data_IF_174822599428
#
_entry.id   IF_174822599428
#
_cell.length_a   1.000
_cell.length_b   1.000
_cell.length_c   1.000
_cell.angle_alpha   90.00
_cell.angle_beta   90.00
_cell.angle_gamma   90.00
#
_symmetry.space_group_name_H-M   'P 1'
#
loop_
_entity.id
_entity.type
_entity.pdbx_description
1 polymer ?
#
# COMPACT_ATOMS: atom_id res chain seq x y z
N UNK A 1 4.28 5.66 2.63
CA UNK A 1 5.06 5.83 1.31
C UNK A 1 5.67 7.48 0.99
N UNK A 2 6.17 7.96 0.79
CA UNK A 2 6.96 9.31 0.22
C UNK A 2 7.66 9.43 -0.98
N UNK A 3 7.28 10.12 -2.19
CA UNK A 3 7.82 10.49 -3.24
C UNK A 3 7.85 11.84 -3.65
N UNK A 4 9.12 12.54 -3.82
CA UNK A 4 9.52 13.95 -4.13
C UNK A 4 8.68 14.41 -4.93
N UNK A 5 7.43 15.41 -4.93
CA UNK A 5 6.78 16.13 -5.66
C UNK A 5 6.78 16.14 -7.63
N UNK A 6 8.23 16.12 -7.18
CA UNK A 6 8.73 16.49 -8.67
C UNK A 6 8.79 14.74 -9.74
N UNK A 7 8.50 13.53 -8.96
CA UNK A 7 8.32 12.86 -9.03
C UNK A 7 7.34 11.85 -9.25
N UNK A 8 6.06 12.08 -8.52
CA UNK A 8 5.06 11.94 -8.73
C UNK A 8 4.01 11.45 -9.75
N UNK A 9 3.41 11.01 -10.06
CA UNK A 9 2.53 10.85 -11.33
C UNK A 9 3.18 10.38 -12.30
N UNK A 10 4.45 9.81 -12.37
CA UNK A 10 5.37 8.82 -13.37
C UNK A 10 5.59 7.39 -12.37
N UNK A 11 4.79 6.81 -11.82
CA UNK A 11 4.65 5.53 -11.35
C UNK A 11 5.95 4.93 -10.37
N UNK A 12 6.54 6.13 -9.59
CA UNK A 12 7.51 5.48 -9.04
C UNK A 12 7.68 4.73 -7.58
N UNK A 13 6.08 5.43 -6.98
CA UNK A 13 5.84 4.78 -5.97
C UNK A 13 5.39 2.91 -6.33
N UNK A 14 4.76 2.83 -7.38
CA UNK A 14 4.05 1.44 -7.66
C UNK A 14 5.54 0.86 -7.81
N UNK A 15 6.98 1.41 -8.63
CA UNK A 15 7.98 0.89 -8.64
C UNK A 15 8.68 -0.07 -7.51
N UNK A 16 8.67 1.21 -7.00
CA UNK A 16 9.26 0.79 -5.66
C UNK A 16 8.47 0.09 -4.54
N UNK A 17 7.56 -0.31 -4.33
CA UNK A 17 6.76 -1.15 -4.17
C UNK A 17 7.17 -2.86 -4.51
N UNK A 18 7.15 -2.89 -5.43
CA UNK A 18 7.48 -4.10 -6.84
C UNK A 18 9.24 -4.65 -6.60
N UNK A 19 10.00 -3.25 -6.87
CA UNK A 19 11.34 -3.78 -5.92
C UNK A 19 11.58 -4.25 -4.59
N UNK A 20 10.59 -3.56 -3.83
CA UNK A 20 10.40 -4.39 -2.39
C UNK A 20 9.89 -5.84 -2.48
N UNK A 21 9.10 -5.70 -3.00
CA UNK A 21 8.26 -7.54 -3.30
C UNK A 21 9.12 -8.10 -4.07
N UNK A 22 10.14 -7.68 -4.58
CA UNK A 22 10.94 -8.85 -5.75
C UNK A 22 12.35 -9.22 -5.10
N UNK A 23 12.47 -8.92 -3.59
CA UNK A 23 13.72 -9.06 -2.89
C UNK A 23 13.46 -10.41 -2.11
N UNK A 24 14.40 -11.71 -2.39
CA UNK A 24 14.65 -12.71 -1.94
C UNK A 24 14.00 -13.13 -0.69
N UNK A 25 14.04 -11.97 0.16
CA UNK A 25 13.59 -11.87 2.16
C UNK A 25 12.06 -11.86 2.05
N UNK A 26 11.54 -11.88 0.98
CA UNK A 26 10.39 -11.46 0.53
C UNK A 26 9.62 -12.85 0.33
N UNK A 27 10.29 -13.88 -0.72
CA UNK A 27 9.91 -14.96 -0.75
C UNK A 27 9.00 -15.96 -0.33
N UNK A 28 7.49 -15.77 -0.94
CA UNK A 28 6.41 -16.76 -0.16
C UNK A 28 5.35 -15.91 0.40
N UNK A 29 6.15 -14.20 0.73
CA UNK A 29 5.09 -13.43 1.23
C UNK A 29 3.51 -13.23 0.29
N UNK A 30 2.61 -13.83 0.66
CA UNK A 30 1.30 -13.81 0.24
C UNK A 30 0.48 -12.46 0.39
N UNK A 31 0.49 -11.50 1.45
CA UNK A 31 0.00 -10.25 1.90
C UNK A 31 0.42 -9.49 1.87
N UNK A 32 0.37 -8.00 1.20
CA UNK A 32 0.68 -6.34 1.48
C UNK A 32 -0.58 -5.93 2.66
N UNK A 33 0.20 -5.55 3.82
CA UNK A 33 -0.57 -4.73 4.50
C UNK A 33 -0.06 -3.29 4.71
N UNK A 34 -0.81 -2.56 5.10
CA UNK A 34 -0.41 -1.02 4.92
C UNK A 34 -1.73 -0.26 5.73
N UNK A 35 -1.41 0.70 6.48
CA UNK A 35 -2.53 1.68 7.03
C UNK A 35 -2.83 2.77 6.52
N UNK A 36 -3.71 3.26 5.84
CA UNK A 36 -3.80 4.72 4.97
C UNK A 36 -5.24 5.42 5.84
N UNK A 37 -4.67 6.73 5.92
CA UNK A 37 -5.41 7.77 6.02
C UNK A 37 -6.61 8.09 4.68
N UNK A 38 -7.91 8.67 5.33
CA UNK A 38 -8.68 9.18 3.88
C UNK A 38 -8.46 10.34 3.05
N UNK A 39 -7.47 11.05 3.66
CA UNK A 39 -7.30 12.26 2.50
C UNK A 39 -6.06 11.79 2.08
N UNK A 40 -5.43 10.51 2.31
CA UNK A 40 -4.15 9.97 1.40
C UNK A 40 -4.30 9.41 0.20
N UNK A 41 -5.52 9.96 -0.84
CA UNK A 41 -5.98 9.38 -2.12
C UNK A 41 -4.47 9.26 -2.61
N UNK A 42 -3.30 9.61 -3.01
CA UNK A 42 -2.45 9.03 -3.66
C UNK A 42 -1.67 7.75 -3.15
N UNK A 43 -2.00 7.35 -2.20
CA UNK A 43 -1.36 6.23 -1.46
C UNK A 43 -2.88 5.37 -1.51
N UNK A 44 -3.67 5.75 -1.62
CA UNK A 44 -4.76 4.55 -1.60
C UNK A 44 -5.14 4.29 -3.55
N UNK A 45 -5.22 5.12 -4.05
CA UNK A 45 -4.50 4.98 -5.66
C UNK A 45 -3.77 4.18 -6.12
N UNK A 46 -2.68 4.38 -5.54
CA UNK A 46 -1.39 3.34 -5.61
C UNK A 46 -1.72 2.21 -5.21
N UNK A 47 -2.11 1.70 -4.00
CA UNK A 47 -2.50 0.29 -3.43
C UNK A 47 -3.42 -0.18 -4.05
N UNK A 48 -4.54 0.38 -4.00
CA UNK A 48 -5.44 -0.22 -5.23
C UNK A 48 -4.81 -0.57 -6.64
N UNK A 49 -4.23 -0.02 -7.49
CA UNK A 49 -3.75 -0.08 -8.58
C UNK A 49 -2.57 -1.18 -8.58
N UNK A 50 -1.73 -1.15 -7.32
CA UNK A 50 -1.08 -2.42 -7.25
C UNK A 50 -1.81 -3.72 -7.06
N UNK A 51 -2.95 -3.61 -6.20
CA UNK A 51 -4.06 -4.89 -6.04
C UNK A 51 -4.17 -5.51 -7.68
N UNK A 52 -4.76 -4.46 -8.29
CA UNK A 52 -5.40 -4.76 -10.15
C UNK A 52 -4.04 -5.05 -10.46
N UNK A 53 -2.67 -5.12 -10.71
CA UNK A 53 -1.72 -5.19 -11.30
C UNK A 53 -1.09 -6.78 -10.73
N UNK A 54 -1.64 -7.22 -9.90
CA UNK A 54 -1.11 -8.57 -9.31
C UNK A 54 -2.64 -9.27 -9.20
N UNK A 55 -3.26 -8.65 -9.73
CA UNK A 55 -4.59 -9.96 -9.94
C UNK A 55 -5.53 -9.98 -8.69
N UNK A 56 -4.83 -9.24 -7.68
CA UNK A 56 -5.31 -9.88 -6.21
C UNK A 56 -6.03 -8.98 -5.35
N UNK A 57 -6.84 -9.46 -4.38
CA UNK A 57 -8.29 -8.87 -3.79
C UNK A 57 -7.34 -7.32 -2.66
N UNK A 58 -8.04 -6.51 -2.83
CA UNK A 58 -7.85 -5.51 -1.94
C UNK A 58 -9.15 -5.28 -0.74
N UNK A 59 -8.67 -6.03 0.68
CA UNK A 59 -10.11 -5.38 1.49
C UNK A 59 -9.36 -4.50 2.12
N UNK A 60 -10.36 -3.50 2.48
CA UNK A 60 -10.13 -2.01 3.54
C UNK A 60 -11.14 -2.24 4.57
N UNK A 61 -10.65 -2.13 5.71
CA UNK A 61 -10.89 -2.28 6.68
C UNK A 61 -10.52 -0.77 7.66
N UNK A 62 -11.55 -0.57 8.71
CA UNK A 62 -11.28 0.61 9.98
C UNK A 62 -10.34 -0.34 11.00
N UNK A 63 -9.70 0.52 11.15
CA UNK A 63 -8.40 -0.25 11.92
C UNK A 63 -7.80 0.67 13.46
N UNK A 64 -7.51 2.05 12.85
CA UNK A 64 -7.09 3.12 13.91
C UNK A 64 -8.15 3.94 13.35
N UNK A 65 -8.75 4.45 14.77
CA UNK A 65 -9.56 5.91 14.87
C UNK A 65 -9.32 6.35 15.13
N UNK A 66 -9.63 7.54 15.36
CA UNK A 66 -8.96 9.27 15.44
C UNK A 66 -8.67 8.89 17.16
N UNK A 67 -9.71 8.76 18.07
CA UNK A 67 -9.82 8.50 19.47
C UNK A 67 -8.22 7.92 19.66
N UNK A 68 -8.08 6.69 19.35
CA UNK A 68 -6.60 5.65 19.44
C UNK A 68 -5.33 6.68 19.01
N UNK A 69 -5.48 8.11 18.18
CA UNK A 69 -4.26 9.01 18.52
C UNK A 69 -4.05 9.64 19.74
N UNK A 70 -5.44 9.93 20.96
CA UNK A 70 -5.22 10.18 22.01
C UNK A 70 -5.33 11.49 21.83
N UNK A 71 -6.85 12.17 20.60
CA UNK A 71 -7.35 13.59 20.64
C UNK A 71 -6.66 14.49 19.71
N UNK A 72 -5.56 14.16 19.05
CA UNK A 72 -4.38 14.53 17.88
C UNK A 72 -5.38 14.89 16.77
N UNK A 73 -5.09 15.89 16.03
CA UNK A 73 -5.56 16.34 14.67
C UNK A 73 -4.79 15.20 13.87
N UNK A 74 -5.08 14.19 14.08
CA UNK A 74 -4.66 12.70 13.11
C UNK A 74 -6.08 12.15 12.68
N UNK A 75 -6.25 11.90 11.36
CA UNK A 75 -7.07 10.87 10.79
C UNK A 75 -6.95 10.29 10.97
N UNK A 76 -8.02 8.88 11.55
CA UNK A 76 -8.06 7.64 11.18
C UNK A 76 -7.46 7.46 10.23
N UNK A 77 -7.33 6.43 10.49
CA UNK A 77 -6.22 5.01 9.67
C UNK A 77 -6.72 3.55 9.30
N UNK A 78 -7.07 3.60 7.99
CA UNK A 78 -8.06 2.23 7.46
C UNK A 78 -6.73 0.99 7.33
N UNK A 79 -6.83 -0.05 7.45
CA UNK A 79 -6.25 -1.18 7.42
C UNK A 79 -6.51 -1.35 5.31
N UNK A 80 -5.20 -1.14 4.29
CA UNK A 80 -5.67 -1.99 2.89
C UNK A 80 -4.96 -3.19 3.08
N UNK A 81 -5.43 -4.50 3.27
CA UNK A 81 -4.92 -6.12 3.02
C UNK A 81 -5.28 -6.29 1.58
N UNK A 82 -4.31 -6.34 0.98
CA UNK A 82 -3.76 -7.10 -0.44
C UNK A 82 -2.76 -7.96 -0.53
N UNK A 83 -4.15 -9.07 -1.49
CA UNK A 83 -3.23 -10.53 -1.38
C UNK A 83 -4.62 -11.38 -1.59
N UNK A 84 -4.12 -12.64 -2.23
CA UNK A 84 -3.03 -13.43 -2.54
C UNK A 84 -2.19 -12.57 -3.46
N UNK A 85 -0.54 -12.53 -3.09
CA UNK A 85 0.05 -11.49 -4.29
C UNK A 85 0.63 -12.86 -5.04
N UNK A 86 0.43 -12.71 -6.28
CA UNK A 86 1.29 -13.25 -7.29
C UNK A 86 2.43 -12.58 -7.85
N UNK A 87 3.88 -12.95 -6.74
CA UNK A 87 5.13 -12.53 -7.02
C UNK A 87 5.71 -13.40 -7.92
N UNK A 88 5.60 -13.00 -9.29
CA UNK A 88 6.32 -13.23 -10.20
C UNK A 88 7.86 -13.35 -10.09
N UNK A 89 8.69 -14.30 -10.03
CA UNK A 89 9.96 -12.97 -10.70
C UNK A 89 10.45 -12.29 -11.78
N UNK A 90 10.57 -10.95 -11.32
CA UNK A 90 11.16 -10.39 -12.56
C UNK A 90 12.32 -11.43 -12.89
N UNK A 91 12.50 -11.68 -14.44
CA UNK A 91 13.96 -12.70 -14.58
C UNK A 91 14.79 -11.80 -14.94
#
# INVERSE_FOLDING_TARGET
>A
MAVDPRRRGCGLGKLLIREVLSRPALTGCRFLETTITPSNEASRRLFLSLARDQEARCRVTSFFSEEDFGGENHEAEDLFRIGPLQLQRVI
#
